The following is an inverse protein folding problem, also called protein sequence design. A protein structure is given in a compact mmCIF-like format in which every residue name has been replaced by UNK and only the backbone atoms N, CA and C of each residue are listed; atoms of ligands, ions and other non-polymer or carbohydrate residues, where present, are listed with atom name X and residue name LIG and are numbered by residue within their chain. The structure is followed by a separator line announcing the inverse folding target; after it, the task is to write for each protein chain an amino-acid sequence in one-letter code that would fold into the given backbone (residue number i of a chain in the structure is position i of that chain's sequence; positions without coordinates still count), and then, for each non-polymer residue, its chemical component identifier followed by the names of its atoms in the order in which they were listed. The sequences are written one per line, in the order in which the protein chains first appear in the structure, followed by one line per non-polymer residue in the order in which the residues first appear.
data_IF_655616105823
#
_entry.id   IF_655616105823
#
_cell.length_a   1.000
_cell.length_b   1.000
_cell.length_c   1.000
_cell.angle_alpha   90.00
_cell.angle_beta   90.00
_cell.angle_gamma   90.00
#
_symmetry.space_group_name_H-M   'P 1'
#
loop_
_entity.id
_entity.type
_entity.pdbx_description
1 polymer ?
#
# COMPACT_ATOMS: atom_id res chain seq x y z
N UNK A 1 -11.41 21.66 4.74
CA UNK A 1 -10.54 21.78 3.32
C UNK A 1 -9.42 21.68 2.90
N UNK A 2 -7.90 21.59 4.35
CA UNK A 2 -7.03 21.34 3.42
C UNK A 2 -6.66 20.00 3.90
N UNK A 3 -7.35 19.15 5.27
CA UNK A 3 -7.10 18.22 5.66
C UNK A 3 -7.67 16.86 4.77
N UNK A 4 -9.12 16.86 3.94
CA UNK A 4 -9.68 16.41 2.87
C UNK A 4 -8.70 16.10 1.88
N UNK A 5 -8.29 17.26 1.51
CA UNK A 5 -7.22 17.18 0.41
C UNK A 5 -5.77 16.52 0.56
N UNK A 6 -5.37 16.78 1.83
CA UNK A 6 -4.24 15.75 1.78
C UNK A 6 -4.59 14.17 2.15
N UNK A 7 -5.78 13.93 3.10
CA UNK A 7 -6.04 12.34 3.20
C UNK A 7 -6.06 11.72 1.87
N UNK A 8 -7.01 12.13 0.63
CA UNK A 8 -7.04 11.98 -0.67
C UNK A 8 -5.48 11.65 -1.45
N UNK A 9 -4.85 13.00 -1.31
CA UNK A 9 -3.72 12.87 -2.01
C UNK A 9 -2.78 11.60 -1.33
N UNK A 10 -2.93 11.36 0.29
CA UNK A 10 -2.22 9.98 0.67
C UNK A 10 -3.10 9.05 0.31
N UNK A 11 -4.31 8.78 0.17
CA UNK A 11 -5.16 7.75 -0.31
C UNK A 11 -4.45 7.02 -1.63
N UNK A 12 -4.51 7.92 -2.58
CA UNK A 12 -4.00 7.81 -3.92
C UNK A 12 -2.34 7.32 -3.67
N UNK A 13 -1.49 7.83 -3.13
CA UNK A 13 -0.12 7.63 -2.88
C UNK A 13 -0.03 6.08 -2.49
N UNK A 14 -1.01 5.71 -1.64
CA UNK A 14 -1.17 4.09 -1.07
C UNK A 14 -1.39 3.35 -2.13
N UNK A 15 -2.54 3.48 -2.52
CA UNK A 15 -2.62 3.03 -3.94
C UNK A 15 -2.19 2.76 -4.80
N UNK A 16 -1.28 3.62 -5.55
CA UNK A 16 -0.54 3.69 -6.48
C UNK A 16 0.54 2.71 -6.00
N UNK A 17 1.69 2.70 -4.57
CA UNK A 17 2.40 2.09 -4.27
C UNK A 17 2.10 0.61 -4.32
N UNK A 18 1.08 0.38 -3.67
CA UNK A 18 0.07 -0.97 -3.89
C UNK A 18 0.54 -1.52 -4.92
N UNK A 19 -0.12 -0.64 -6.02
CA UNK A 19 -0.36 -1.35 -7.51
C UNK A 19 1.16 -1.65 -8.15
N UNK A 20 2.38 -0.78 -8.32
CA UNK A 20 3.64 -0.96 -8.11
C UNK A 20 4.46 -1.99 -7.44
N UNK A 21 3.98 -2.08 -5.93
CA UNK A 21 4.33 -3.57 -5.50
C UNK A 21 4.12 -4.56 -5.69
N UNK A 22 2.90 -5.05 -6.64
CA UNK A 22 1.95 -5.96 -6.91
C UNK A 22 2.68 -6.46 -8.29
N UNK A 23 2.64 -5.64 -8.91
CA UNK A 23 3.04 -5.29 -10.57
C UNK A 23 5.00 -6.29 -9.91
N UNK A 24 5.73 -5.68 -9.55
CA UNK A 24 6.94 -5.72 -9.30
C UNK A 24 7.09 -7.11 -8.52
N UNK A 25 6.20 -7.61 -8.01
CA UNK A 25 6.03 -9.48 -7.46
C UNK A 25 5.88 -10.18 -8.61
N UNK A 26 4.66 -9.54 -9.23
CA UNK A 26 4.11 -10.07 -10.46
C UNK A 26 5.45 -10.95 -11.44
N UNK A 27 6.65 -9.69 -11.36
CA UNK A 27 7.65 -9.76 -12.49
C UNK A 27 8.77 -10.60 -11.64
N UNK A 28 9.14 -10.64 -10.62
CA UNK A 28 9.75 -11.11 -10.16
C UNK A 28 9.18 -12.95 -9.74
N UNK A 29 7.97 -13.61 -9.94
CA UNK A 29 7.77 -14.58 -9.73
C UNK A 29 7.51 -15.13 -11.19
N UNK A 30 8.14 -14.23 -12.09
CA UNK A 30 7.60 -14.84 -13.72
C UNK A 30 9.37 -15.21 -13.82
N UNK A 31 10.43 -14.05 -13.24
CA UNK A 31 11.43 -14.58 -13.19
C UNK A 31 12.14 -16.00 -12.52
N UNK A 32 10.98 -15.95 -11.59
CA UNK A 32 11.24 -17.31 -10.27
C UNK A 32 10.88 -18.29 -11.22
N UNK A 33 10.21 -18.27 -12.32
CA UNK A 33 9.73 -19.72 -12.54
C UNK A 33 10.76 -20.51 -13.79
N UNK A 34 11.99 -19.59 -13.87
CA UNK A 34 12.74 -19.95 -15.34
C UNK A 34 13.62 -21.13 -14.42
N UNK A 35 14.16 -21.56 -15.11
CA UNK A 35 15.52 -22.83 -15.13
C UNK A 35 16.59 -22.23 -14.88
N UNK A 36 17.43 -23.02 -13.35
CA UNK A 36 18.68 -21.80 -12.97
C UNK A 36 19.35 -23.27 -12.47
N UNK A 37 20.30 -23.56 -13.82
CA UNK A 37 21.16 -24.98 -13.63
C UNK A 37 22.60 -24.30 -13.00
N UNK A 38 23.15 -23.09 -13.42
CA UNK A 38 24.49 -23.25 -12.67
C UNK A 38 24.13 -22.61 -11.23
N UNK A 39 25.05 -22.71 -10.69
CA UNK A 39 25.15 -21.98 -9.08
C UNK A 39 24.95 -20.76 -9.18
N UNK A 40 25.60 -20.03 -9.73
CA UNK A 40 25.36 -18.35 -9.93
C UNK A 40 23.88 -18.17 -9.85
N UNK A 41 23.19 -19.23 -11.18
CA UNK A 41 22.16 -18.88 -11.26
C UNK A 41 20.96 -19.78 -10.22
N UNK A 42 21.23 -19.97 -9.17
CA UNK A 42 20.55 -20.43 -8.15
C UNK A 42 20.80 -19.70 -6.64
N UNK A 43 21.90 -18.83 -6.56
CA UNK A 43 22.29 -18.08 -5.97
C UNK A 43 21.21 -16.81 -6.43
N UNK A 44 20.81 -16.42 -7.72
CA UNK A 44 20.51 -15.50 -8.19
C UNK A 44 19.52 -15.79 -7.30
N UNK A 45 18.34 -16.72 -8.33
CA UNK A 45 16.92 -17.43 -7.72
C UNK A 45 16.69 -17.63 -6.26
N UNK A 46 17.68 -17.54 -5.46
CA UNK A 46 17.16 -17.34 -3.86
C UNK A 46 17.13 -15.67 -3.52
N UNK A 47 18.23 -15.05 -4.51
CA UNK A 47 17.87 -13.38 -4.44
C UNK A 47 16.23 -12.80 -4.57
N UNK A 48 16.35 -13.80 -5.93
CA UNK A 48 14.59 -13.66 -6.01
C UNK A 48 13.47 -13.62 -5.12
N UNK A 49 13.50 -15.07 -4.86
CA UNK A 49 12.35 -15.50 -3.54
C UNK A 49 12.49 -14.65 -2.37
N UNK A 50 13.36 -14.01 -2.18
CA UNK A 50 14.10 -13.35 -0.92
C UNK A 50 13.48 -12.07 -1.00
N UNK A 51 13.40 -11.28 -2.00
CA UNK A 51 13.08 -9.59 -2.56
C UNK A 51 11.52 -9.70 -2.55
N UNK A 52 11.03 -10.93 -3.34
CA UNK A 52 9.58 -11.50 -3.57
C UNK A 52 8.87 -11.53 -2.55
N UNK A 53 9.33 -11.90 -1.24
CA UNK A 53 8.73 -12.35 0.27
C UNK A 53 8.94 -11.10 0.75
N UNK A 54 9.77 -10.28 0.66
CA UNK A 54 9.59 -8.81 1.57
C UNK A 54 8.86 -7.85 0.69
N UNK A 55 8.65 -7.85 -1.08
CA UNK A 55 7.66 -7.08 -1.10
C UNK A 55 6.00 -7.83 -1.04
N UNK A 56 5.96 -8.80 -0.26
CA UNK A 56 4.65 -9.27 -0.30
C UNK A 56 4.28 -8.79 1.29
N UNK A 57 5.54 -8.96 2.10
CA UNK A 57 5.14 -7.81 3.66
C UNK A 57 5.01 -6.63 3.50
N UNK A 58 5.71 -5.92 2.55
CA UNK A 58 5.56 -4.38 2.05
C UNK A 58 4.04 -4.18 2.01
N UNK A 59 3.76 -5.14 0.62
CA UNK A 59 2.04 -4.83 0.35
C UNK A 59 0.83 -5.17 1.50
N UNK A 60 1.30 -6.10 2.32
CA UNK A 60 0.56 -6.01 3.41
C UNK A 60 0.71 -4.56 4.69
N UNK A 61 1.72 -3.98 4.64
CA UNK A 61 2.36 -3.46 5.61
C UNK A 61 1.34 -1.96 4.92
N UNK A 62 1.56 -1.74 3.52
CA UNK A 62 0.89 -0.49 2.58
C UNK A 62 -0.96 -0.95 2.65
N UNK A 63 -1.63 -2.04 3.19
CA UNK A 63 -3.01 -2.13 2.79
C UNK A 63 -3.26 -1.97 4.18
N UNK A 64 -2.31 -3.01 5.49
CA UNK A 64 -2.73 -2.05 6.66
C UNK A 64 -3.14 -0.21 6.80
N UNK A 65 -1.97 0.56 6.08
CA UNK A 65 -2.24 1.65 5.97
C UNK A 65 -3.04 2.22 5.56
N UNK A 66 -3.44 1.73 4.37
CA UNK A 66 -4.66 2.09 3.83
C UNK A 66 -5.64 2.15 4.09
N UNK A 67 -5.72 0.89 5.67
CA UNK A 67 -7.37 0.79 6.53
C UNK A 67 -7.08 1.71 7.39
N UNK A 68 -5.78 2.25 8.00
CA UNK A 68 -6.03 3.32 8.87
C UNK A 68 -6.59 4.84 8.37
N UNK A 69 -6.17 4.68 6.81
CA UNK A 69 -6.39 5.97 6.63
C UNK A 69 -7.79 6.20 5.98
N UNK A 70 -8.15 5.01 5.97
CA UNK A 70 -9.79 4.79 5.88
C UNK A 70 -10.53 5.73 7.01
N UNK A 71 -10.09 4.55 7.73
CA UNK A 71 -10.80 4.75 9.18
C UNK A 71 -10.65 6.25 9.79
N UNK A 72 -9.42 6.95 9.52
CA UNK A 72 -9.32 8.03 9.92
C UNK A 72 -10.01 9.05 8.89
N UNK A 73 -10.07 8.90 7.95
CA UNK A 73 -11.13 10.19 7.07
C UNK A 73 -12.13 9.97 7.42
N UNK A 74 -12.99 8.38 7.92
CA UNK A 74 -14.47 8.59 8.47
C UNK A 74 -14.92 9.23 10.06
N UNK A 75 -13.77 9.07 10.65
CA UNK A 75 -14.00 10.04 12.12
C UNK A 75 -13.19 11.70 11.67
N UNK A 76 -12.70 12.30 10.87
CA UNK A 76 -12.94 13.43 10.44
C UNK A 76 -14.05 13.54 9.90
N UNK A 77 -14.72 12.78 8.96
CA UNK A 77 -15.69 13.58 8.07
C UNK A 77 -16.96 13.37 9.38
N UNK A 78 -17.09 12.44 10.67
CA UNK A 78 -18.16 12.40 11.57
C UNK A 78 -17.34 13.94 12.54
N UNK A 79 -16.54 14.07 12.81
CA UNK A 79 -16.33 15.35 13.63
C UNK A 79 -16.69 16.55 12.92
N UNK A 80 -16.64 17.09 11.53
CA UNK A 80 -16.82 17.97 10.63
C UNK A 80 -18.63 17.90 10.74
N UNK A 81 -18.95 16.63 10.45
CA UNK A 81 -20.60 16.64 10.46
C UNK A 81 -21.18 17.61 11.73
N UNK A 82 -20.24 17.08 12.94
CA UNK A 82 -20.81 17.03 14.62
C UNK A 82 -20.64 18.89 14.88
N UNK A 83 -19.50 19.35 14.17
CA UNK A 83 -19.38 20.65 14.37
C UNK A 83 -19.96 21.67 13.52
N UNK A 84 -20.88 21.48 12.14
CA UNK A 84 -21.76 21.71 11.60
C UNK A 84 -23.10 21.70 12.02
N UNK A 85 -23.59 20.70 13.20
CA UNK A 85 -24.70 21.02 13.61
C UNK A 85 -24.37 21.62 14.72
N UNK A 86 -23.78 21.81 15.50
CA UNK A 86 -23.54 22.46 16.60
C UNK A 86 -23.32 24.00 16.13
N UNK A 87 -22.99 24.33 14.92
CA UNK A 87 -22.73 25.80 14.41
C UNK A 87 -24.32 26.45 13.54
N UNK A 88 -25.09 25.28 13.82
CA UNK A 88 -26.16 25.85 13.15
C UNK A 88 -27.33 25.69 14.23
N UNK A 89 -27.19 25.84 15.39
CA UNK A 89 -27.80 25.99 16.89
C UNK A 89 -27.46 27.03 17.31
N UNK A 90 -26.46 27.58 17.11
CA UNK A 90 -25.92 28.72 17.05
C UNK A 90 -27.16 30.09 16.38
#
# INVERSE_FOLDING_TARGET
MMFSATLDSMAFQLDDAQKTTRFAITQLDSIGSLTWQSQAGQAFYDRVVNLSSWLEKLNQVLADAEGYMSSATREIQELELEIMKQKLVF
#
